data_IF_741240091138
#
_entry.id   IF_741240091138
#
_cell.length_a   1.000
_cell.length_b   1.000
_cell.length_c   1.000
_cell.angle_alpha   90.00
_cell.angle_beta   90.00
_cell.angle_gamma   90.00
#
_symmetry.space_group_name_H-M   'P 1'
#
loop_
_entity.id
_entity.type
_entity.pdbx_description
1 polymer ?
#
# COMPACT_ATOMS: atom_id res chain seq x y z
N UNK A 1 -12.30 40.43 10.32
CA UNK A 1 -12.58 39.73 11.44
C UNK A 1 -11.44 39.03 11.62
N UNK A 2 -10.53 38.43 13.00
CA UNK A 2 -9.54 38.01 12.89
C UNK A 2 -9.92 36.19 12.98
N UNK A 3 -9.17 35.61 12.31
CA UNK A 3 -9.69 34.39 12.39
C UNK A 3 -9.73 33.25 14.10
N UNK A 4 -10.59 32.50 14.05
CA UNK A 4 -10.62 31.26 15.29
C UNK A 4 -9.11 31.01 15.87
N UNK A 5 -8.77 30.76 14.26
CA UNK A 5 -7.38 30.00 14.78
C UNK A 5 -6.20 31.39 15.15
N UNK A 6 -6.20 32.93 15.52
CA UNK A 6 -5.56 33.86 16.20
C UNK A 6 -5.64 33.59 17.37
N UNK A 7 -7.55 33.74 17.67
CA UNK A 7 -7.85 33.79 19.09
C UNK A 7 -7.67 32.45 19.86
N UNK A 8 -7.28 31.49 19.12
CA UNK A 8 -7.12 29.91 19.66
C UNK A 8 -5.01 29.87 20.17
N UNK A 9 -4.66 30.90 19.03
CA UNK A 9 -3.12 30.53 19.25
C UNK A 9 -2.74 31.63 20.42
N UNK A 10 -3.32 32.88 20.61
CA UNK A 10 -3.38 33.98 21.25
C UNK A 10 -3.86 33.41 23.30
N UNK A 11 -4.58 32.88 22.91
CA UNK A 11 -5.42 32.00 24.39
C UNK A 11 -4.27 31.08 25.03
N UNK A 12 -3.84 29.86 24.08
CA UNK A 12 -2.38 29.37 24.34
C UNK A 12 -1.17 29.79 24.84
N UNK A 13 -0.70 31.12 23.97
CA UNK A 13 0.61 31.33 24.46
C UNK A 13 0.53 32.72 25.71
N UNK A 14 -0.94 33.24 25.80
CA UNK A 14 -1.38 33.72 27.54
C UNK A 14 -1.43 32.85 28.59
N UNK A 15 -1.34 31.58 28.43
CA UNK A 15 -1.36 30.11 29.10
C UNK A 15 0.21 30.11 29.50
N UNK A 16 0.86 30.85 29.69
CA UNK A 16 2.13 30.90 29.94
C UNK A 16 2.15 29.80 31.64
N UNK A 17 2.57 28.74 31.79
CA UNK A 17 2.94 28.14 32.92
C UNK A 17 3.14 29.21 34.16
N UNK A 18 1.29 28.96 34.98
CA UNK A 18 1.62 29.96 35.84
C UNK A 18 1.61 28.83 37.37
N UNK A 19 3.03 28.74 37.56
CA UNK A 19 3.50 27.79 38.94
C UNK A 19 2.22 28.51 39.74
N UNK A 20 1.46 27.64 40.63
CA UNK A 20 0.36 28.30 41.92
C UNK A 20 0.94 28.32 43.03
N UNK A 21 0.15 29.14 44.30
CA UNK A 21 1.06 29.46 44.88
C UNK A 21 0.37 28.63 46.13
N UNK A 22 1.61 28.09 47.09
CA UNK A 22 1.40 27.76 48.21
C UNK A 22 0.76 26.38 48.46
N UNK A 23 1.22 25.18 48.53
CA UNK A 23 1.90 23.95 49.05
C UNK A 23 3.32 24.06 49.26
N UNK A 24 3.75 23.66 50.41
CA UNK A 24 5.05 23.55 51.00
C UNK A 24 5.31 21.79 50.19
N UNK A 25 7.12 22.47 50.12
CA UNK A 25 7.57 21.14 48.93
C UNK A 25 8.27 20.16 50.20
N UNK A 26 7.24 18.71 49.66
CA UNK A 26 7.61 17.76 50.49
C UNK A 26 9.17 17.36 50.92
N UNK A 27 9.66 16.98 51.40
CA UNK A 27 11.18 16.84 51.65
C UNK A 27 11.50 15.26 50.80
N UNK A 28 12.54 15.92 50.36
CA UNK A 28 13.80 15.11 49.51
C UNK A 28 13.64 13.80 50.01
N UNK A 29 13.26 12.84 49.20
CA UNK A 29 13.46 11.59 49.43
C UNK A 29 15.19 11.42 50.01
N UNK A 30 15.03 10.47 51.31
CA UNK A 30 16.42 9.71 51.99
C UNK A 30 16.74 9.03 50.76
N UNK A 31 17.87 9.44 50.56
CA UNK A 31 18.92 8.08 49.71
C UNK A 31 18.24 7.28 50.63
N UNK A 32 17.55 6.25 50.65
CA UNK A 32 17.71 4.60 50.51
C UNK A 32 18.74 4.17 50.20
N UNK A 33 19.91 3.57 51.13
CA UNK A 33 20.74 2.73 50.58
C UNK A 33 20.28 1.23 50.76
N UNK A 34 19.73 0.99 49.62
CA UNK A 34 19.19 0.03 49.48
C UNK A 34 20.29 -1.13 48.69
N UNK A 35 21.20 -1.77 49.10
CA UNK A 35 22.42 -2.69 48.62
C UNK A 35 21.94 -3.99 47.88
N UNK A 36 21.29 -3.70 46.59
CA UNK A 36 20.82 -4.53 45.81
C UNK A 36 22.16 -5.84 45.95
N UNK A 37 21.87 -6.98 45.68
CA UNK A 37 23.29 -7.77 45.42
C UNK A 37 23.83 -8.01 44.09
N UNK A 38 24.95 -7.35 43.68
CA UNK A 38 25.16 -7.36 42.18
C UNK A 38 25.35 -8.91 41.90
N UNK A 39 24.28 -9.74 41.78
CA UNK A 39 24.22 -10.65 40.49
C UNK A 39 24.81 -9.82 39.30
N UNK A 40 26.05 -10.13 38.62
CA UNK A 40 26.41 -9.87 37.16
C UNK A 40 26.11 -11.03 36.52
N UNK A 41 24.51 -10.21 35.72
CA UNK A 41 24.24 -10.30 34.45
C UNK A 41 25.18 -10.37 33.49
N UNK A 42 25.54 -11.15 32.65
CA UNK A 42 26.61 -11.16 31.35
C UNK A 42 26.33 -10.21 30.65
N UNK A 43 26.99 -9.08 30.77
CA UNK A 43 27.08 -7.89 29.91
C UNK A 43 27.45 -7.95 28.46
N UNK A 44 27.02 -8.23 27.65
CA UNK A 44 27.21 -9.01 26.35
C UNK A 44 27.95 -7.35 26.23
N UNK A 45 29.36 -7.79 25.28
CA UNK A 45 30.46 -6.98 24.81
C UNK A 45 29.67 -5.83 23.80
N UNK A 46 29.92 -4.10 24.09
CA UNK A 46 29.24 -3.14 23.61
C UNK A 46 29.54 -3.64 22.06
N UNK A 47 30.74 -3.91 21.54
CA UNK A 47 30.96 -4.37 20.38
C UNK A 47 29.70 -5.35 19.88
N UNK A 48 29.08 -6.39 20.60
CA UNK A 48 28.06 -7.18 19.91
C UNK A 48 26.74 -6.53 19.91
N UNK A 49 26.67 -5.46 21.55
CA UNK A 49 25.35 -5.00 21.37
C UNK A 49 25.59 -3.98 19.71
N UNK A 50 26.42 -3.01 19.84
CA UNK A 50 26.51 -2.16 18.66
C UNK A 50 26.62 -2.94 16.97
N UNK A 51 26.94 -4.24 17.27
CA UNK A 51 27.32 -5.04 15.67
C UNK A 51 25.23 -5.66 15.58
N UNK A 52 24.95 -5.86 16.90
CA UNK A 52 23.22 -6.26 16.73
C UNK A 52 22.48 -5.42 15.92
N UNK A 53 22.95 -3.95 16.93
CA UNK A 53 22.33 -2.55 16.59
C UNK A 53 22.35 -1.91 14.91
N UNK A 54 23.61 -2.25 14.54
CA UNK A 54 23.98 -2.27 13.33
C UNK A 54 23.35 -2.83 12.09
N UNK A 55 23.28 -3.86 12.53
CA UNK A 55 22.71 -5.33 12.00
C UNK A 55 21.28 -5.16 11.80
N UNK A 56 20.69 -4.44 12.59
CA UNK A 56 18.78 -4.51 13.32
C UNK A 56 18.59 -2.73 12.90
N UNK A 57 19.49 -1.84 11.78
CA UNK A 57 19.58 -0.40 11.62
C UNK A 57 18.84 -1.16 10.22
N UNK A 58 18.04 -1.05 9.85
CA UNK A 58 17.20 -0.70 8.70
C UNK A 58 17.63 -0.07 8.36
N UNK A 59 18.52 0.52 7.20
CA UNK A 59 19.14 1.39 6.68
C UNK A 59 17.95 2.43 6.27
N UNK A 60 17.79 3.57 6.12
CA UNK A 60 16.89 4.59 5.97
C UNK A 60 16.10 4.27 4.79
N UNK A 61 15.05 3.71 4.73
CA UNK A 61 14.23 2.71 3.50
C UNK A 61 14.22 4.20 2.74
N UNK A 62 14.87 4.45 1.60
CA UNK A 62 14.99 5.63 0.79
C UNK A 62 13.78 5.40 0.11
N UNK A 63 12.79 6.19 0.68
CA UNK A 63 10.87 6.32 0.65
C UNK A 63 10.33 6.68 -0.59
N UNK A 64 11.23 6.81 -1.61
CA UNK A 64 10.40 6.87 -3.30
C UNK A 64 10.34 5.85 -3.64
N UNK A 65 8.83 5.33 -4.36
CA UNK A 65 8.50 4.14 -5.30
C UNK A 65 9.89 4.34 -6.75
N UNK A 66 10.90 5.23 -6.68
CA UNK A 66 11.91 5.39 -7.80
C UNK A 66 13.11 4.53 -6.94
N UNK A 67 12.99 3.49 -6.11
CA UNK A 67 14.56 3.12 -5.81
C UNK A 67 14.12 1.43 -5.27
N UNK A 68 12.96 0.89 -6.20
CA UNK A 68 12.37 -0.25 -6.76
C UNK A 68 13.24 -1.20 -7.58
N UNK A 69 14.10 -2.03 -7.98
CA UNK A 69 14.66 -2.63 -9.03
C UNK A 69 13.45 -2.90 -9.81
N UNK A 70 13.36 -2.39 -10.73
CA UNK A 70 12.21 -2.22 -11.97
C UNK A 70 13.22 -3.41 -12.73
N UNK A 71 12.59 -4.76 -12.70
CA UNK A 71 12.73 -5.70 -13.60
C UNK A 71 12.08 -5.59 -14.37
N UNK A 72 12.95 -5.79 -15.98
CA UNK A 72 12.11 -5.05 -17.50
C UNK A 72 11.27 -6.55 -17.24
N UNK A 73 10.26 -6.19 -18.42
CA UNK A 73 9.58 -6.81 -18.57
C UNK A 73 9.07 -8.72 -19.10
N UNK A 74 10.76 -8.63 -19.54
CA UNK A 74 11.08 -9.40 -20.61
C UNK A 74 11.87 -10.59 -19.55
N UNK A 75 11.38 -10.65 -18.32
CA UNK A 75 12.15 -10.85 -17.13
C UNK A 75 11.73 -11.08 -16.14
N UNK A 76 9.92 -10.94 -16.05
CA UNK A 76 9.14 -10.98 -15.39
C UNK A 76 8.29 -12.70 -15.20
N UNK A 77 8.75 -13.04 -14.47
CA UNK A 77 8.40 -14.49 -13.68
C UNK A 77 6.76 -14.27 -14.17
N UNK A 78 5.92 -15.40 -13.89
CA UNK A 78 4.57 -15.24 -13.10
C UNK A 78 4.15 -15.33 -12.49
N UNK A 79 5.08 -15.14 -11.12
CA UNK A 79 4.90 -14.55 -9.72
C UNK A 79 5.06 -13.34 -9.52
N UNK A 80 5.63 -12.42 -10.81
CA UNK A 80 6.31 -11.28 -10.51
C UNK A 80 4.80 -10.13 -9.53
N UNK A 81 3.35 -10.53 -10.12
CA UNK A 81 2.63 -9.22 -9.50
C UNK A 81 2.35 -9.79 -7.81
N UNK A 82 3.17 -11.27 -7.46
CA UNK A 82 2.41 -11.46 -6.18
C UNK A 82 4.30 -10.77 -5.32
N UNK A 83 5.19 -10.93 -5.92
CA UNK A 83 6.73 -10.94 -5.20
C UNK A 83 6.54 -9.55 -5.48
N UNK A 84 5.84 -8.25 -6.31
CA UNK A 84 5.80 -6.81 -5.80
C UNK A 84 4.85 -6.30 -4.82
N UNK A 85 3.97 -7.54 -4.05
CA UNK A 85 3.03 -7.28 -2.89
C UNK A 85 3.80 -7.03 -1.38
N UNK A 86 5.26 -7.61 -1.29
CA UNK A 86 6.03 -8.02 -0.13
C UNK A 86 6.56 -6.23 -0.21
N UNK A 87 6.36 -5.75 -1.50
CA UNK A 87 7.66 -4.32 -1.55
C UNK A 87 6.31 -3.18 -1.18
N UNK A 88 4.72 -3.41 -1.71
CA UNK A 88 4.34 -2.13 -1.29
C UNK A 88 4.06 -1.83 0.35
N UNK A 89 4.28 -0.60 0.01
CA UNK A 89 4.55 0.21 1.53
C UNK A 89 3.15 0.56 2.20
N UNK A 90 3.09 0.30 3.63
CA UNK A 90 1.88 0.02 4.14
C UNK A 90 1.42 1.83 4.75
N UNK A 91 2.37 2.66 5.02
CA UNK A 91 2.09 4.17 5.60
C UNK A 91 2.55 4.92 5.50
N UNK A 92 1.55 5.99 5.27
CA UNK A 92 1.96 7.74 4.22
C UNK A 92 2.00 8.55 5.38
N UNK A 93 3.76 8.69 4.84
CA UNK A 93 4.49 9.52 6.12
C UNK A 93 4.28 11.15 5.65
N UNK A 94 5.25 11.97 6.51
CA UNK A 94 4.85 13.47 6.27
C UNK A 94 5.66 13.32 4.90
N UNK A 95 6.52 13.17 4.41
CA UNK A 95 7.42 13.26 2.91
C UNK A 95 6.57 12.66 1.54
N UNK A 96 6.03 11.91 2.14
CA UNK A 96 4.97 11.47 1.25
C UNK A 96 3.51 12.36 1.11
N UNK A 97 3.28 12.90 2.18
CA UNK A 97 1.86 14.10 2.27
C UNK A 97 2.98 15.54 1.40
N UNK A 98 4.10 15.81 1.65
CA UNK A 98 4.67 16.76 0.86
C UNK A 98 4.76 16.38 -0.66
N UNK A 99 4.79 15.23 -0.70
CA UNK A 99 5.42 15.20 -2.45
C UNK A 99 3.74 14.69 -2.93
N UNK A 100 3.01 14.62 -2.73
CA UNK A 100 1.42 14.61 -2.73
C UNK A 100 0.49 15.70 -3.13
N UNK A 101 0.88 16.42 -2.28
CA UNK A 101 0.41 18.16 -2.18
C UNK A 101 0.91 19.13 -3.68
N UNK A 102 1.84 18.51 -4.15
CA UNK A 102 3.00 19.28 -5.02
C UNK A 102 1.77 19.45 -6.47
N UNK A 103 2.02 20.45 -7.03
CA UNK A 103 1.25 20.74 -8.46
C UNK A 103 1.76 20.00 -9.59
N UNK A 104 3.30 19.68 -9.59
CA UNK A 104 3.39 18.62 -10.42
C UNK A 104 3.62 17.41 -10.60
N UNK A 105 2.52 16.78 -9.17
CA UNK A 105 2.40 15.26 -9.10
C UNK A 105 1.85 14.57 -10.44
N UNK A 106 0.82 15.79 -11.19
CA UNK A 106 -0.06 14.84 -12.49
C UNK A 106 0.87 14.59 -13.34
N UNK A 107 1.73 15.53 -13.70
CA UNK A 107 2.72 15.52 -14.57
C UNK A 107 3.74 14.04 -14.40
N UNK A 108 4.12 13.97 -13.02
CA UNK A 108 5.13 13.59 -13.07
C UNK A 108 4.58 11.82 -13.17
N UNK A 109 2.99 11.51 -13.04
CA UNK A 109 2.34 10.73 -12.48
C UNK A 109 2.21 9.88 -14.10
N UNK A 110 1.61 11.14 -14.60
CA UNK A 110 1.65 10.86 -16.32
C UNK A 110 2.62 10.34 -17.16
N UNK A 111 3.93 11.07 -16.72
CA UNK A 111 5.37 10.60 -17.26
C UNK A 111 5.89 9.24 -16.98
N UNK A 112 5.54 8.88 -15.65
CA UNK A 112 5.48 7.80 -14.98
C UNK A 112 4.62 6.46 -15.35
N UNK A 113 3.29 7.16 -16.12
CA UNK A 113 2.31 5.45 -16.67
C UNK A 113 2.85 4.67 -17.38
N UNK A 114 4.09 4.85 -18.09
CA UNK A 114 5.02 4.15 -19.01
C UNK A 114 5.70 2.85 -18.21
N UNK A 115 6.21 3.38 -17.49
CA UNK A 115 7.27 2.56 -15.86
C UNK A 115 6.27 1.89 -15.11
N UNK A 116 4.68 2.27 -14.53
CA UNK A 116 4.14 1.76 -13.45
C UNK A 116 4.05 0.19 -13.72
N UNK A 117 4.25 -0.58 -12.71
CA UNK A 117 4.14 -1.82 -12.64
C UNK A 117 2.99 -2.80 -12.88
N UNK A 118 2.01 -1.78 -12.87
CA UNK A 118 0.69 -2.00 -13.81
C UNK A 118 0.54 -2.25 -15.01
N UNK A 119 1.04 -1.27 -15.66
CA UNK A 119 1.51 -1.72 -17.02
C UNK A 119 2.55 -3.06 -17.51
N UNK A 120 3.33 -3.00 -16.75
CA UNK A 120 4.25 -4.05 -16.39
C UNK A 120 3.34 -5.49 -16.41
N UNK A 121 2.40 -5.35 -15.77
CA UNK A 121 1.89 -6.50 -15.12
C UNK A 121 1.29 -7.14 -16.03
N UNK A 122 0.50 -6.25 -17.01
CA UNK A 122 -0.55 -6.62 -17.79
C UNK A 122 0.33 -6.13 -19.01
N UNK A 123 1.65 -6.32 -19.26
CA UNK A 123 2.31 -6.12 -20.71
C UNK A 123 1.90 -7.30 -21.38
N UNK A 124 1.77 -8.58 -21.35
CA UNK A 124 1.44 -9.06 -22.44
C UNK A 124 -0.13 -9.51 -23.08
N UNK A 125 -0.99 -9.22 -22.33
CA UNK A 125 -2.35 -8.90 -22.44
C UNK A 125 -2.24 -7.50 -23.63
N UNK A 126 -1.27 -6.52 -23.21
CA UNK A 126 -1.80 -5.56 -23.69
C UNK A 126 -0.90 -5.61 -25.37
N UNK A 127 0.20 -6.16 -25.16
CA UNK A 127 0.97 -6.17 -26.17
C UNK A 127 0.03 -7.08 -27.53
N UNK A 128 -0.52 -7.88 -26.94
CA UNK A 128 -1.62 -8.89 -27.83
C UNK A 128 -2.71 -8.29 -28.72
N UNK A 129 -3.52 -7.78 -27.90
CA UNK A 129 -4.45 -6.50 -28.04
C UNK A 129 -3.80 -5.46 -29.04
N UNK A 130 -2.78 -4.90 -28.79
CA UNK A 130 -2.48 -3.71 -30.01
C UNK A 130 -1.66 -4.51 -30.85
N UNK A 131 -1.06 -5.75 -30.83
CA UNK A 131 -0.60 -6.33 -32.07
C UNK A 131 -1.81 -6.78 -33.27
N UNK A 132 -2.62 -6.98 -32.12
CA UNK A 132 -4.23 -7.62 -33.50
C UNK A 132 -4.74 -6.62 -34.02
N UNK A 133 -4.87 -5.26 -33.11
CA UNK A 133 -5.25 -3.78 -33.69
C UNK A 133 -4.14 -3.53 -35.22
N UNK A 134 -3.01 -3.13 -34.93
CA UNK A 134 -2.12 -3.09 -35.39
C UNK A 134 -2.39 -3.87 -36.65
N UNK A 135 -2.13 -5.28 -36.49
CA UNK A 135 -2.52 -6.26 -37.37
C UNK A 135 -3.60 -5.69 -38.41
N UNK A 136 -4.85 -5.65 -37.57
CA UNK A 136 -5.84 -5.28 -38.41
C UNK A 136 -6.14 -4.26 -39.28
N UNK A 137 -5.07 -3.23 -38.53
CA UNK A 137 -5.22 -1.58 -39.47
C UNK A 137 -4.34 -1.68 -40.83
N UNK A 138 -2.96 -2.35 -39.98
CA UNK A 138 -2.16 -2.53 -41.76
C UNK A 138 -2.59 -3.78 -42.45
N UNK A 139 -3.36 -4.58 -41.78
CA UNK A 139 -4.16 -5.06 -43.35
C UNK A 139 -5.26 -4.64 -44.42
N UNK A 140 -5.98 -3.70 -43.48
CA UNK A 140 -6.38 -2.94 -44.14
C UNK A 140 -6.12 -1.68 -44.74
N UNK A 141 -4.53 -1.26 -44.32
CA UNK A 141 -3.86 0.00 -45.41
C UNK A 141 -3.71 -1.03 -46.75
N UNK A 142 -3.22 -2.34 -46.32
CA UNK A 142 -2.38 -3.02 -47.65
C UNK A 142 -3.36 -3.25 -48.56
N UNK A 143 -4.96 -4.01 -48.33
CA UNK A 143 -5.42 -4.58 -49.14
C UNK A 143 -6.94 -4.02 -49.20
N UNK A 144 -7.28 -2.77 -48.46
CA UNK A 144 -8.41 -2.11 -49.09
C UNK A 144 -8.19 -0.58 -49.73
N UNK A 145 -7.57 0.45 -48.38
CA UNK A 145 -7.34 1.36 -48.66
C UNK A 145 -6.80 2.31 -47.27
N UNK A 146 -6.37 3.10 -47.32
CA UNK A 146 -6.33 4.18 -46.31
C UNK A 146 -6.13 5.40 -46.59
N UNK A 147 -6.54 6.56 -45.80
CA UNK A 147 -6.60 7.58 -45.56
C UNK A 147 -5.46 8.35 -45.22
N UNK A 148 -4.61 9.19 -46.29
CA UNK A 148 -3.35 9.87 -45.76
C UNK A 148 -4.09 11.12 -45.42
N UNK A 149 -2.88 11.90 -44.49
CA UNK A 149 -3.48 13.32 -43.76
C UNK A 149 -3.74 14.20 -44.16
N UNK A 150 -3.89 14.21 -45.75
CA UNK A 150 -5.10 15.21 -46.37
C UNK A 150 -6.38 14.82 -46.42
N UNK A 151 -7.01 13.72 -45.71
CA UNK A 151 -8.03 13.11 -45.66
C UNK A 151 -8.52 12.54 -46.88
N UNK A 152 -7.28 12.29 -48.02
CA UNK A 152 -8.01 11.69 -48.70
C UNK A 152 -7.83 9.95 -49.35
N UNK A 153 -8.59 9.51 -49.41
CA UNK A 153 -8.64 7.87 -49.27
C UNK A 153 -7.77 7.31 -50.81
N UNK A 154 -6.46 6.68 -50.71
CA UNK A 154 -5.84 6.27 -51.39
C UNK A 154 -5.55 4.44 -51.56
N UNK A 155 -6.37 3.76 -52.49
CA UNK A 155 -6.43 2.38 -52.79
C UNK A 155 -5.14 1.43 -52.05
N UNK A 156 -5.20 0.46 -51.51
CA UNK A 156 -3.86 -0.33 -50.89
C UNK A 156 -2.96 -0.30 -51.78
N UNK A 157 -1.63 -0.67 -51.60
CA UNK A 157 -0.77 -0.91 -52.55
C UNK A 157 -0.86 -2.52 -53.16
N UNK A 158 -1.65 -3.71 -52.30
CA UNK A 158 -1.83 -4.46 -52.94
C UNK A 158 -3.00 -4.74 -52.91
N UNK A 159 -4.04 -4.13 -53.47
CA UNK A 159 -5.67 -3.88 -53.87
C UNK A 159 -5.61 -4.54 -55.30
N UNK A 160 -4.57 -4.69 -56.21
CA UNK A 160 -4.55 -5.42 -57.67
C UNK A 160 -5.03 -7.10 -57.03
N UNK A 161 -4.89 -7.59 -55.84
CA UNK A 161 -5.47 -9.12 -55.55
C UNK A 161 -6.66 -9.07 -55.51
N UNK A 162 -7.52 -9.05 -56.37
CA UNK A 162 -8.81 -8.31 -55.91
C UNK A 162 -9.61 -9.41 -55.48
N UNK A 163 -10.86 -9.24 -54.92
CA UNK A 163 -12.25 -9.37 -54.74
C UNK A 163 -12.94 -10.22 -53.22
N UNK A 164 -12.39 -11.08 -52.67
CA UNK A 164 -12.80 -11.98 -51.34
C UNK A 164 -12.51 -11.49 -50.89
N UNK A 165 -11.46 -10.43 -49.97
CA UNK A 165 -10.96 -10.11 -49.03
C UNK A 165 -11.83 -8.93 -48.44
N UNK A 166 -12.52 -8.08 -49.49
CA UNK A 166 -13.75 -7.06 -49.45
C UNK A 166 -14.57 -7.68 -48.72
N UNK A 167 -15.07 -8.74 -48.70
CA UNK A 167 -16.24 -9.20 -47.99
C UNK A 167 -16.24 -9.42 -46.92
N UNK A 168 -15.11 -9.86 -46.45
CA UNK A 168 -15.20 -9.84 -44.99
C UNK A 168 -14.82 -8.03 -43.80
N UNK A 169 -16.16 -7.90 -44.16
CA UNK A 169 -16.49 -6.91 -43.00
C UNK A 169 -17.12 -7.66 -41.72
N UNK A 170 -16.40 -6.83 -40.74
CA UNK A 170 -17.00 -7.15 -39.44
C UNK A 170 -18.07 -5.83 -38.77
N UNK A 171 -19.60 -6.21 -38.89
CA UNK A 171 -20.20 -5.14 -38.37
C UNK A 171 -19.87 -4.36 -37.39
N UNK A 172 -20.02 -3.37 -36.93
CA UNK A 172 -20.03 -2.62 -35.66
C UNK A 172 -20.99 -2.62 -34.85
N UNK A 173 -22.21 -3.01 -35.50
CA UNK A 173 -23.32 -3.07 -34.43
C UNK A 173 -23.31 -3.72 -33.19
N UNK A 174 -22.70 -5.21 -33.20
CA UNK A 174 -23.02 -5.64 -31.91
C UNK A 174 -21.62 -5.23 -31.12
N UNK A 175 -20.98 -4.63 -31.40
CA UNK A 175 -19.90 -4.03 -30.97
C UNK A 175 -20.11 -3.02 -29.87
N UNK A 176 -20.76 -1.71 -30.68
CA UNK A 176 -21.64 -0.79 -29.98
C UNK A 176 -22.82 -0.61 -28.85
N UNK A 177 -23.40 -2.46 -29.01
CA UNK A 177 -24.63 -2.38 -27.82
C UNK A 177 -23.84 -3.03 -26.85
N UNK A 178 -22.44 -3.77 -27.13
CA UNK A 178 -21.72 -4.77 -26.18
C UNK A 178 -20.89 -3.90 -25.33
N UNK A 179 -19.95 -2.94 -25.80
CA UNK A 179 -19.31 -2.01 -25.31
C UNK A 179 -19.90 -1.67 -23.77
N UNK A 180 -21.29 -0.51 -24.03
CA UNK A 180 -21.50 0.03 -22.75
C UNK A 180 -22.19 -1.04 -21.53
N UNK A 181 -22.72 -2.40 -22.26
CA UNK A 181 -22.87 -3.51 -20.77
C UNK A 181 -21.69 -3.88 -20.33
N UNK A 182 -20.90 -4.31 -21.16
CA UNK A 182 -19.02 -4.72 -20.80
C UNK A 182 -18.79 -3.72 -19.44
N UNK A 183 -18.77 -2.30 -19.99
CA UNK A 183 -18.22 -1.30 -19.36
C UNK A 183 -18.80 -1.14 -18.13
N UNK A 184 -20.22 -1.26 -17.97
CA UNK A 184 -21.44 -1.15 -16.79
C UNK A 184 -21.12 -2.63 -15.61
N UNK A 185 -20.74 -3.64 -16.60
CA UNK A 185 -20.21 -4.96 -15.66
C UNK A 185 -19.23 -4.78 -15.06
N UNK A 186 -18.10 -4.32 -15.39
CA UNK A 186 -16.86 -4.23 -14.49
C UNK A 186 -16.96 -3.05 -13.57
N UNK A 187 -17.56 -2.12 -13.98
CA UNK A 187 -17.77 -1.44 -12.68
C UNK A 187 -18.86 -1.86 -11.34
N UNK A 188 -19.70 -2.77 -11.83
CA UNK A 188 -20.28 -3.35 -10.56
C UNK A 188 -19.35 -4.53 -10.43
N UNK A 189 -18.64 -5.16 -10.67
CA UNK A 189 -17.13 -5.81 -10.57
C UNK A 189 -16.76 -5.44 -9.65
N UNK A 190 -15.57 -4.30 -9.80
CA UNK A 190 -14.92 -3.54 -9.02
C UNK A 190 -15.53 -3.05 -8.09
N UNK A 191 -16.53 -2.47 -8.05
CA UNK A 191 -17.21 -2.32 -6.79
C UNK A 191 -17.65 -2.60 -5.90
N UNK A 192 -17.98 -4.49 -5.57
CA UNK A 192 -18.27 -5.91 -5.14
C UNK A 192 -16.76 -6.22 -4.97
N UNK A 193 -15.86 -6.05 -5.63
CA UNK A 193 -14.38 -6.43 -5.05
C UNK A 193 -14.03 -5.66 -4.07
N UNK A 194 -13.88 -3.99 -4.43
CA UNK A 194 -13.31 -3.24 -3.46
C UNK A 194 -14.49 -2.94 -1.99
N UNK A 195 -15.70 -3.54 -2.26
CA UNK A 195 -16.73 -3.39 -0.93
C UNK A 195 -16.02 -4.83 -0.13
N UNK A 196 -15.89 -5.74 -0.56
CA UNK A 196 -15.17 -7.66 0.12
C UNK A 196 -14.18 -6.82 0.50
N UNK A 197 -12.81 -5.96 -0.46
CA UNK A 197 -11.80 -6.17 0.47
C UNK A 197 -11.51 -4.87 1.45
N UNK A 198 -12.42 -4.02 1.57
CA UNK A 198 -12.74 -2.97 2.28
C UNK A 198 -12.79 -3.37 3.92
N UNK A 199 -14.41 -4.37 3.69
CA UNK A 199 -14.87 -5.06 4.37
C UNK A 199 -13.84 -6.17 5.36
N UNK A 200 -13.22 -6.41 4.95
CA UNK A 200 -11.94 -7.94 5.27
C UNK A 200 -11.10 -6.80 6.03
N UNK A 201 -10.61 -5.54 5.57
CA UNK A 201 -9.70 -4.27 6.18
C UNK A 201 -10.46 -4.28 7.55
N UNK A 202 -11.57 -3.84 7.68
CA UNK A 202 -12.23 -3.35 8.51
C UNK A 202 -12.07 -4.45 9.58
N UNK A 203 -12.92 -5.54 9.33
CA UNK A 203 -12.96 -6.59 10.13
C UNK A 203 -11.15 -7.05 11.02
N UNK A 204 -10.43 -7.19 10.13
CA UNK A 204 -9.17 -7.44 10.92
C UNK A 204 -8.46 -6.30 11.91
N UNK A 205 -8.96 -4.66 11.36
CA UNK A 205 -8.76 -3.67 12.08
C UNK A 205 -9.48 -3.71 13.22
N UNK A 206 -10.60 -4.19 13.60
CA UNK A 206 -11.38 -4.43 14.77
C UNK A 206 -10.92 -5.76 15.30
N UNK A 207 -10.67 -6.74 14.59
CA UNK A 207 -10.35 -8.05 15.53
C UNK A 207 -8.77 -7.43 16.61
N UNK A 208 -7.86 -6.59 15.78
CA UNK A 208 -6.20 -6.28 16.55
C UNK A 208 -7.17 -5.68 17.82
N UNK A 209 -7.99 -4.23 17.72
CA UNK A 209 -8.72 -3.80 18.04
C UNK A 209 -9.24 -4.25 19.35
N UNK A 210 -10.03 -5.38 19.12
CA UNK A 210 -10.74 -6.37 20.23
C UNK A 210 -9.45 -7.06 21.39
N UNK A 211 -8.30 -7.70 20.65
CA UNK A 211 -7.00 -7.95 21.17
C UNK A 211 -6.68 -7.70 22.14
N UNK A 212 -6.40 -5.90 21.48
CA UNK A 212 -5.82 -5.00 22.78
C UNK A 212 -6.48 -4.71 23.93
N UNK A 213 -7.83 -4.60 23.45
CA UNK A 213 -8.91 -4.54 24.44
C UNK A 213 -8.75 -5.40 25.55
N UNK A 214 -8.58 -6.65 25.23
CA UNK A 214 -8.53 -7.84 26.30
C UNK A 214 -7.19 -7.78 26.97
N UNK A 215 -6.44 -7.41 26.05
CA UNK A 215 -4.88 -7.43 27.23
C UNK A 215 -5.70 -5.84 28.06
N UNK A 216 -5.79 -5.07 27.71
CA UNK A 216 -6.30 -3.43 28.31
C UNK A 216 -7.03 -3.99 29.78
N UNK A 217 -7.87 -5.01 29.40
CA UNK A 217 -8.98 -5.20 30.68
C UNK A 217 -8.24 -6.08 31.38
N UNK A 218 -7.27 -7.24 30.87
CA UNK A 218 -6.79 -8.26 31.47
C UNK A 218 -5.89 -7.17 32.82
N UNK A 219 -4.62 -6.43 32.36
CA UNK A 219 -4.04 -5.59 32.95
C UNK A 219 -4.75 -4.63 34.16
N UNK A 220 -5.93 -4.19 33.87
CA UNK A 220 -7.03 -3.72 35.34
C UNK A 220 -8.01 -4.30 35.82
N UNK A 221 -8.06 -5.61 35.64
CA UNK A 221 -9.07 -6.34 36.37
C UNK A 221 -8.11 -7.29 37.49
N UNK A 222 -6.84 -7.74 36.84
CA UNK A 222 -5.56 -8.99 37.44
C UNK A 222 -5.33 -7.91 38.71
N UNK A 223 -5.06 -8.95 39.94
CA UNK A 223 -4.58 -8.16 40.57
C UNK A 223 -2.84 -8.05 40.65
N UNK A 224 -1.70 -7.35 41.39
CA UNK A 224 -0.46 -7.28 41.00
C UNK A 224 0.47 -8.43 41.58
N UNK A 225 -0.47 -9.59 41.76
CA UNK A 225 0.35 -10.59 42.30
C UNK A 225 0.95 -11.19 41.27
N UNK A 226 1.85 -12.11 41.94
CA UNK A 226 2.57 -12.91 41.16
C UNK A 226 1.95 -13.89 40.22
N UNK A 227 0.55 -14.29 40.67
CA UNK A 227 -0.45 -15.19 40.01
C UNK A 227 -1.19 -14.60 38.76
N UNK A 228 -1.21 -13.13 39.31
CA UNK A 228 -1.92 -12.33 38.55
C UNK A 228 -1.29 -11.79 37.38
N UNK A 229 0.07 -11.95 37.29
CA UNK A 229 1.12 -11.18 36.20
C UNK A 229 1.08 -12.21 35.71
N UNK A 230 1.21 -13.79 35.96
CA UNK A 230 1.49 -15.04 35.04
C UNK A 230 -0.20 -14.71 34.30
N UNK A 231 -1.06 -14.42 35.05
CA UNK A 231 -2.54 -14.51 33.51
C UNK A 231 -2.11 -13.52 32.67
N UNK A 232 -1.66 -12.04 33.07
CA UNK A 232 -1.98 -11.13 32.38
C UNK A 232 -0.70 -11.52 31.43
N UNK A 233 0.10 -12.36 31.33
CA UNK A 233 1.39 -12.49 30.47
C UNK A 233 1.04 -13.81 29.36
N UNK A 234 0.00 -14.68 30.21
CA UNK A 234 -0.79 -15.73 28.79
C UNK A 234 -1.48 -14.89 27.94
N UNK A 235 -2.87 -14.03 28.49
CA UNK A 235 -3.33 -13.82 28.26
C UNK A 235 -2.89 -12.71 26.97
N UNK A 236 -1.93 -12.16 27.35
CA UNK A 236 -1.07 -11.00 25.94
C UNK A 236 -0.45 -12.17 25.17
N UNK A 237 0.06 -13.24 25.53
CA UNK A 237 0.65 -13.98 24.72
C UNK A 237 -0.47 -14.73 23.73
N UNK A 238 -1.08 -15.40 24.78
CA UNK A 238 -2.68 -15.94 23.17
C UNK A 238 -3.11 -15.15 22.59
N UNK A 239 -3.15 -13.88 22.88
CA UNK A 239 -4.13 -12.92 22.21
C UNK A 239 -3.28 -12.59 21.05
N UNK A 240 -1.66 -12.17 21.07
CA UNK A 240 -0.83 -12.58 19.90
C UNK A 240 -0.82 -13.53 18.80
N UNK A 241 -0.50 -14.85 19.85
CA UNK A 241 -0.87 -16.09 19.21
C UNK A 241 -2.03 -16.06 18.08
N UNK A 242 -3.06 -15.90 18.30
CA UNK A 242 -4.22 -15.81 18.03
C UNK A 242 -4.16 -14.80 16.73
N UNK A 243 -3.98 -13.84 16.59
CA UNK A 243 -3.74 -12.98 15.12
C UNK A 243 -3.01 -13.90 14.47
N UNK A 244 -1.49 -14.32 14.90
CA UNK A 244 -0.65 -15.04 13.97
C UNK A 244 -1.44 -16.10 13.39
N UNK A 245 -2.08 -16.88 14.49
CA UNK A 245 -2.73 -18.19 13.80
C UNK A 245 -3.90 -18.00 12.91
N UNK A 246 -4.79 -17.09 12.91
CA UNK A 246 -5.99 -16.19 12.35
C UNK A 246 -4.97 -16.34 10.71
N UNK A 247 -4.25 -15.21 10.73
CA UNK A 247 -3.33 -15.04 9.88
C UNK A 247 -2.93 -16.41 9.06
N UNK A 248 -2.35 -17.32 8.98
CA UNK A 248 -2.06 -18.10 8.60
C UNK A 248 -3.10 -19.35 8.61
N UNK A 249 -4.12 -19.41 9.43
CA UNK A 249 -5.43 -20.44 8.69
C UNK A 249 -6.03 -19.30 7.36
N UNK A 250 -5.80 -18.38 7.01
CA UNK A 250 -6.81 -17.46 6.18
C UNK A 250 -5.09 -17.07 5.06
N UNK A 251 -4.50 -17.73 5.15
CA UNK A 251 -3.52 -18.20 4.05
C UNK A 251 -3.63 -19.49 3.27
N UNK A 252 -3.97 -20.33 4.25
CA UNK A 252 -3.65 -21.72 3.74
C UNK A 252 -2.49 -22.57 4.16
N UNK A 253 -2.53 -23.97 3.42
CA UNK A 253 -1.60 -24.65 4.10
C UNK A 253 0.11 -24.55 3.47
N UNK A 254 0.05 -23.71 2.48
CA UNK A 254 0.84 -23.81 1.22
C UNK A 254 1.83 -22.71 1.47
N UNK A 255 1.98 -21.59 2.81
CA UNK A 255 2.42 -20.28 2.81
C UNK A 255 3.32 -20.45 4.83
#
# INVERSE_FOLDING_TARGET
APSLYDEYIKSRNAQGVKSGPGMEPAPAPVPVSASLPSTSAPQLPKKVVEQVVEKTRIAPMSDTDDNYERVPWWKQSSTYSEEQRKDRRTIFMHDEWVRHRSSERFLRNILSIGSSGINQALFKELAFMISTAVFVVVFNMLFVSYQDFGGVSHPGPLNFLDADFKAMSLPAQPFSIAMPALSLLLVFRTNTGYFRWNEARTLWGGLINNCRNVVRQANTFFPDTRDGEDVKDRIAANTAAFAKALRNFLRGPSD
#
